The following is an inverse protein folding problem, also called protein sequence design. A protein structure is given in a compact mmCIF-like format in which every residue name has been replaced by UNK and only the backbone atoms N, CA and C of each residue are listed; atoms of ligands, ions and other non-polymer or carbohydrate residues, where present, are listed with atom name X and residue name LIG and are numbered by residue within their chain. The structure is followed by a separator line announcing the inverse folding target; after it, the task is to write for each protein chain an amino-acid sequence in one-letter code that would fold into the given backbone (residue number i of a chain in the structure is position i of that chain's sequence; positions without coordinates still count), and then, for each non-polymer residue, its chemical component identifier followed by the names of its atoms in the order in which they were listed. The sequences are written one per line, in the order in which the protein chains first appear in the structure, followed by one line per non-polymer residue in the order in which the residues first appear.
data_IF_091195326099
#
_entry.id   IF_091195326099
#
_cell.length_a   1.000
_cell.length_b   1.000
_cell.length_c   1.000
_cell.angle_alpha   90.00
_cell.angle_beta   90.00
_cell.angle_gamma   90.00
#
_symmetry.space_group_name_H-M   'P 1'
#
loop_
_entity.id
_entity.type
_entity.pdbx_description
1 polymer ?
#
# COMPACT_ATOMS: atom_id res chain seq x y z
N UNK A 1 -57.57 -13.38 14.52
CA UNK A 1 -56.91 -13.08 13.26
C UNK A 1 -55.34 -12.51 13.62
N UNK A 2 -53.94 -13.24 14.21
CA UNK A 2 -52.96 -12.49 14.24
C UNK A 2 -51.71 -12.69 13.03
N UNK A 3 -51.98 -11.82 12.57
CA UNK A 3 -50.82 -11.35 11.26
C UNK A 3 -49.18 -11.41 11.79
N UNK A 4 -48.40 -12.51 11.37
CA UNK A 4 -47.30 -12.55 11.94
C UNK A 4 -46.83 -11.78 10.06
N UNK A 5 -45.61 -10.73 10.93
CA UNK A 5 -44.75 -9.96 10.01
C UNK A 5 -43.55 -10.40 10.14
N UNK A 6 -43.32 -11.36 9.01
CA UNK A 6 -41.69 -11.96 9.06
C UNK A 6 -41.19 -10.85 8.58
N UNK A 7 -39.77 -10.23 9.22
CA UNK A 7 -39.06 -8.75 8.64
C UNK A 7 -37.98 -9.90 8.43
N UNK A 8 -37.59 -10.37 6.56
CA UNK A 8 -36.22 -10.58 6.35
C UNK A 8 -35.60 -9.90 6.42
N UNK A 9 -34.37 -10.11 7.59
CA UNK A 9 -32.91 -9.53 7.71
C UNK A 9 -32.54 -9.74 6.89
N UNK A 10 -32.11 -8.83 5.84
CA UNK A 10 -31.38 -9.11 4.79
C UNK A 10 -29.49 -9.43 5.48
N UNK A 11 -29.02 -10.28 5.52
CA UNK A 11 -27.54 -10.31 6.48
C UNK A 11 -26.29 -9.59 5.31
N UNK A 12 -26.91 -8.20 5.73
CA UNK A 12 -25.52 -7.74 4.69
C UNK A 12 -24.15 -8.08 5.40
N UNK A 13 -23.56 -9.06 4.47
CA UNK A 13 -22.09 -9.52 4.87
C UNK A 13 -21.10 -8.30 4.55
N UNK A 14 -20.62 -7.72 5.83
CA UNK A 14 -19.65 -7.18 5.71
C UNK A 14 -18.41 -8.22 5.41
N UNK A 15 -18.35 -7.92 4.05
CA UNK A 15 -16.74 -8.53 3.77
C UNK A 15 -15.60 -7.78 3.87
N UNK A 16 -15.32 -8.52 4.88
CA UNK A 16 -14.06 -8.09 5.41
C UNK A 16 -12.98 -8.01 4.45
N UNK A 17 -12.66 -6.72 3.81
CA UNK A 17 -11.86 -6.29 2.28
C UNK A 17 -10.16 -7.02 3.33
N UNK A 18 -9.97 -7.63 2.82
CA UNK A 18 -8.59 -8.77 2.82
C UNK A 18 -7.65 -7.74 2.64
N UNK A 19 -6.51 -7.80 3.83
CA UNK A 19 -5.21 -6.65 3.63
C UNK A 19 -4.33 -6.78 2.42
N UNK A 20 -4.40 -5.99 1.74
CA UNK A 20 -3.26 -6.43 0.26
C UNK A 20 -1.99 -5.50 0.58
N UNK A 21 -2.15 -4.94 1.36
CA UNK A 21 -0.69 -3.76 1.43
C UNK A 21 -0.60 -3.97 2.90
N UNK A 22 1.17 -4.13 3.28
CA UNK A 22 1.06 -3.02 4.46
C UNK A 22 2.36 -2.26 4.18
N UNK A 23 2.56 -0.91 5.21
CA UNK A 23 3.81 -0.20 4.85
C UNK A 23 4.77 -1.38 5.90
N UNK A 24 5.82 -1.44 5.15
CA UNK A 24 7.13 -2.31 5.90
C UNK A 24 7.90 -1.33 6.60
N UNK A 25 8.37 -0.08 5.92
CA UNK A 25 9.07 1.34 6.96
C UNK A 25 8.58 2.27 5.84
N UNK A 26 9.15 3.36 6.07
CA UNK A 26 8.50 5.07 6.11
C UNK A 26 9.90 5.81 6.87
N UNK A 27 10.49 6.52 6.11
CA UNK A 27 11.21 7.62 6.40
C UNK A 27 10.37 8.84 5.85
N UNK A 28 10.57 9.57 6.58
CA UNK A 28 9.88 11.11 6.90
C UNK A 28 10.65 12.24 6.95
N UNK A 29 11.14 12.94 5.79
CA UNK A 29 12.38 13.80 6.00
C UNK A 29 11.38 15.37 5.73
N UNK A 30 10.51 15.62 6.09
CA UNK A 30 9.75 16.68 6.09
C UNK A 30 7.73 16.46 5.44
N UNK A 31 7.77 16.89 4.61
CA UNK A 31 6.65 16.60 3.99
C UNK A 31 6.31 15.32 2.50
N UNK A 32 5.48 14.37 2.79
CA UNK A 32 5.66 13.59 1.43
C UNK A 32 5.21 13.93 0.66
N UNK A 33 6.27 14.25 -0.66
CA UNK A 33 5.90 14.94 -1.52
C UNK A 33 6.88 14.60 -2.67
N UNK A 34 6.87 15.19 -3.64
CA UNK A 34 7.88 14.96 -4.91
C UNK A 34 9.14 15.53 -5.21
N UNK A 35 9.76 16.04 -4.03
CA UNK A 35 10.42 16.70 -3.45
C UNK A 35 11.51 16.94 -2.26
N UNK A 36 12.72 15.06 -2.02
CA UNK A 36 13.10 14.93 -0.83
C UNK A 36 13.85 13.89 -0.80
N UNK A 37 14.25 13.80 0.11
CA UNK A 37 14.79 12.10 0.68
C UNK A 37 14.02 11.18 1.67
N UNK A 38 12.52 11.64 0.76
CA UNK A 38 11.56 10.66 1.35
C UNK A 38 11.43 9.48 0.84
N UNK A 39 11.16 8.11 1.62
CA UNK A 39 10.69 7.00 1.40
C UNK A 39 9.69 6.54 1.62
N UNK A 40 8.88 5.12 1.37
CA UNK A 40 8.08 3.99 1.77
C UNK A 40 8.79 2.57 1.34
N UNK A 41 8.35 1.68 1.46
CA UNK A 41 8.57 0.45 1.55
C UNK A 41 7.04 -0.16 1.71
N UNK A 42 6.43 -0.52 0.67
CA UNK A 42 5.04 -1.63 0.75
C UNK A 42 5.96 -3.50 0.76
N UNK A 43 4.89 -3.75 1.61
CA UNK A 43 5.09 -5.16 1.44
C UNK A 43 3.44 -5.78 0.69
N UNK A 44 3.37 -6.24 -0.52
CA UNK A 44 2.22 -7.05 -1.32
C UNK A 44 1.86 -7.92 -0.05
N UNK A 45 0.62 -8.13 0.31
CA UNK A 45 0.01 -9.35 0.73
C UNK A 45 -1.00 -10.32 -0.34
N UNK A 46 -0.91 -9.80 -1.22
CA UNK A 46 -1.57 -10.34 -2.53
C UNK A 46 -0.96 -10.09 -3.91
N UNK A 47 -1.28 -11.11 -4.88
CA UNK A 47 -1.14 -10.61 -6.45
C UNK A 47 -1.99 -9.13 -6.45
N UNK A 48 -1.41 -8.11 -7.05
CA UNK A 48 -1.67 -7.28 -7.01
C UNK A 48 -1.14 -6.66 -8.90
N UNK A 49 -2.14 -6.19 -9.59
CA UNK A 49 -2.47 -5.98 -11.26
C UNK A 49 -1.37 -4.65 -11.60
N UNK A 50 -1.01 -3.83 -11.70
CA UNK A 50 -0.40 -2.37 -12.27
C UNK A 50 -1.78 -1.69 -11.72
N UNK A 51 -2.81 -1.74 -12.16
CA UNK A 51 -4.12 -0.84 -12.41
C UNK A 51 -4.66 -0.88 -10.54
N UNK A 52 -4.46 -1.93 -10.56
CA UNK A 52 -4.97 -2.02 -8.73
C UNK A 52 -4.01 -1.48 -7.67
N UNK A 53 -2.41 -1.55 -7.78
CA UNK A 53 -1.73 -0.84 -7.48
C UNK A 53 -1.91 0.90 -7.77
N UNK A 54 -1.55 0.72 -9.11
CA UNK A 54 -1.92 2.89 -9.06
C UNK A 54 -3.30 2.91 -8.74
N UNK A 55 -4.45 2.38 -8.08
CA UNK A 55 -5.12 2.95 -7.24
C UNK A 55 -5.12 3.10 -6.24
N UNK A 56 -3.74 2.74 -5.23
CA UNK A 56 -3.13 3.22 -3.80
C UNK A 56 -2.83 4.67 -4.09
N UNK A 57 -3.35 5.09 -2.53
CA UNK A 57 -2.52 6.63 -2.27
C UNK A 57 -2.37 5.92 -1.39
N UNK A 58 -0.75 6.55 -0.79
CA UNK A 58 0.04 7.27 0.62
C UNK A 58 -0.60 8.38 1.45
N UNK A 59 -1.55 8.28 2.47
CA UNK A 59 -1.54 9.96 2.71
C UNK A 59 -0.80 9.99 3.88
N UNK A 60 0.15 11.39 3.81
CA UNK A 60 0.74 12.10 5.49
C UNK A 60 -0.03 12.49 5.79
N UNK A 61 0.00 12.76 7.64
CA UNK A 61 -1.02 13.94 7.93
C UNK A 61 0.50 14.09 9.79
N UNK A 62 0.04 14.66 9.96
CA UNK A 62 0.68 15.27 11.61
C UNK A 62 -0.25 15.20 12.83
N UNK A 63 -1.38 14.78 11.91
CA UNK A 63 -2.34 14.38 13.17
C UNK A 63 -3.38 13.49 12.79
N UNK A 64 -4.13 13.00 13.61
CA UNK A 64 -4.98 11.65 13.19
C UNK A 64 -6.23 12.09 12.04
N UNK A 65 -6.61 13.25 12.13
CA UNK A 65 -7.52 13.90 11.19
C UNK A 65 -7.65 15.45 11.16
N UNK A 66 -6.59 16.23 11.38
CA UNK A 66 -6.88 17.52 11.27
C UNK A 66 -6.12 17.97 10.35
N UNK A 67 -4.53 16.92 9.98
CA UNK A 67 -3.84 18.06 9.27
C UNK A 67 -2.78 17.24 8.22
N UNK A 68 -3.61 17.15 7.08
CA UNK A 68 -2.96 16.35 5.87
C UNK A 68 -1.94 16.67 5.33
N UNK A 69 -0.47 16.28 5.71
CA UNK A 69 0.41 16.94 4.92
C UNK A 69 0.82 16.45 3.63
N UNK A 70 0.90 15.53 2.71
CA UNK A 70 0.68 15.27 1.58
C UNK A 70 0.01 13.84 1.61
N UNK A 71 0.17 13.83 -0.15
CA UNK A 71 -0.28 12.16 -0.70
C UNK A 71 0.85 11.88 -1.94
N UNK A 72 1.01 10.95 -1.71
CA UNK A 72 1.91 9.82 -2.55
C UNK A 72 1.06 8.86 -3.22
N UNK A 73 0.93 9.01 -4.79
CA UNK A 73 -0.16 7.98 -5.68
C UNK A 73 1.47 7.18 -6.24
N UNK A 74 0.46 5.77 -6.26
CA UNK A 74 1.40 4.74 -7.41
C UNK A 74 1.35 5.00 -8.75
N UNK A 75 2.27 5.45 -9.21
CA UNK A 75 2.13 5.85 -10.94
C UNK A 75 3.13 4.92 -11.58
N UNK A 76 2.86 5.05 -12.69
CA UNK A 76 4.25 3.86 -13.61
C UNK A 76 4.65 2.48 -13.51
N UNK A 77 3.16 1.76 -12.93
CA UNK A 77 3.63 0.54 -12.18
C UNK A 77 3.42 -0.23 -13.48
N UNK A 78 2.78 0.03 -14.18
CA UNK A 78 2.13 -0.91 -15.60
C UNK A 78 3.78 -0.83 -16.68
N UNK A 79 5.07 -0.04 -16.55
CA UNK A 79 6.04 0.35 -17.04
C UNK A 79 7.20 -0.76 -16.02
N UNK A 80 6.82 -1.20 -14.85
CA UNK A 80 7.70 -1.96 -14.52
C UNK A 80 6.98 -3.37 -14.93
N UNK A 81 5.46 -4.16 -14.50
CA UNK A 81 5.43 -5.54 -14.57
C UNK A 81 3.64 -5.60 -14.34
N UNK A 82 2.88 -5.82 -15.84
CA UNK A 82 1.66 -6.59 -15.50
C UNK A 82 0.88 -6.54 -14.73
N UNK A 83 2.06 -7.63 -13.39
CA UNK A 83 1.60 -8.44 -11.95
C UNK A 83 2.51 -8.08 -10.98
N UNK A 84 2.51 -7.93 -10.12
CA UNK A 84 3.38 -7.92 -9.08
C UNK A 84 2.42 -8.79 -8.30
N UNK A 85 3.55 -10.06 -7.94
CA UNK A 85 3.20 -11.19 -6.87
C UNK A 85 3.33 -10.62 -5.41
N UNK A 86 2.50 -11.34 -4.92
CA UNK A 86 1.97 -11.47 -2.93
C UNK A 86 3.58 -11.67 -2.70
N UNK A 87 4.65 -11.08 -1.72
CA UNK A 87 6.05 -10.86 -1.18
C UNK A 87 6.75 -10.26 -1.92
N UNK A 88 6.35 -9.58 -2.74
CA UNK A 88 7.29 -7.94 -3.46
C UNK A 88 6.90 -6.75 -2.24
N UNK A 89 8.29 -6.51 -2.24
CA UNK A 89 8.60 -4.97 -1.70
C UNK A 89 8.86 -4.41 -2.60
N UNK A 90 7.86 -2.97 -2.24
CA UNK A 90 7.94 -1.64 -3.40
C UNK A 90 8.73 -0.81 -2.75
N UNK A 91 9.99 0.01 -2.99
CA UNK A 91 10.52 1.07 -2.44
C UNK A 91 9.65 2.53 -3.29
N UNK A 92 9.20 2.94 -2.71
CA UNK A 92 8.46 4.59 -3.15
C UNK A 92 9.34 5.57 -2.92
N UNK A 93 10.20 6.95 -3.82
CA UNK A 93 10.53 7.70 -3.17
C UNK A 93 10.25 8.74 -3.81
N UNK A 94 9.99 9.92 -2.92
CA UNK A 94 9.58 11.06 -3.42
C UNK A 94 10.30 11.92 -4.31
N UNK A 95 11.82 11.63 -4.78
CA UNK A 95 12.96 12.57 -5.29
C UNK A 95 13.50 11.09 -6.04
N UNK A 96 15.36 11.37 -6.79
CA UNK A 96 15.84 10.74 -6.79
C UNK A 96 16.14 9.82 -5.62
N UNK A 97 15.37 8.41 -5.76
CA UNK A 97 15.73 7.39 -4.72
C UNK A 97 17.15 6.92 -4.40
N UNK A 98 17.21 6.77 -2.63
CA UNK A 98 18.52 6.41 -2.43
C UNK A 98 19.50 5.23 -3.24
N UNK A 99 20.53 5.42 -3.99
CA UNK A 99 21.14 4.22 -5.00
C UNK A 99 20.50 3.10 -4.27
N UNK A 100 20.01 2.04 -5.14
CA UNK A 100 20.22 0.75 -4.66
C UNK A 100 21.32 0.07 -4.22
N UNK A 101 21.46 -0.06 -2.97
CA UNK A 101 22.83 -1.32 -2.78
C UNK A 101 22.46 -1.79 -2.86
N UNK A 102 22.91 -2.30 -4.76
CA UNK A 102 22.90 -3.72 -5.14
C UNK A 102 24.19 -4.29 -4.21
N UNK A 103 24.97 -4.42 -3.59
CA UNK A 103 25.98 -4.71 -3.03
C UNK A 103 25.31 -5.68 -1.80
N UNK A 104 24.36 -5.71 -0.97
CA UNK A 104 23.59 -6.34 -0.36
C UNK A 104 22.89 -7.39 -0.59
N UNK A 105 23.31 -8.62 -1.18
CA UNK A 105 23.24 -9.97 -1.14
C UNK A 105 23.52 -10.53 0.37
N UNK A 106 21.74 -10.98 0.36
CA UNK A 106 21.71 -11.40 2.00
C UNK A 106 22.02 -13.21 0.89
N UNK A 107 22.32 -14.19 1.97
CA UNK A 107 22.40 -15.11 1.81
C UNK A 107 21.23 -15.99 1.61
N UNK A 108 21.30 -16.93 0.97
CA UNK A 108 19.61 -17.52 0.44
C UNK A 108 18.95 -17.88 1.91
N UNK A 109 18.38 -16.80 2.54
CA UNK A 109 17.78 -16.99 3.76
C UNK A 109 15.82 -17.10 3.85
N UNK A 110 15.74 -17.91 2.81
CA UNK A 110 14.22 -18.10 2.65
C UNK A 110 14.02 -19.59 2.67
N UNK A 111 14.80 -20.28 3.75
CA UNK A 111 14.42 -21.90 4.52
C UNK A 111 13.94 -21.06 6.08
N UNK A 112 12.47 -21.16 5.76
CA UNK A 112 11.73 -21.41 6.94
C UNK A 112 11.21 -22.76 7.21
#
# INVERSE_FOLDING_TARGET
MRTLFLFALAALSAEAMAQEIIINELYRDGNMGATGNEWVELLLLSDLTAAQLEAYSIGDSSSATASKVGKLSLTGMASIAGTFQAGTLLVITGGTGPAEDLSYGPPDDWSL
#
